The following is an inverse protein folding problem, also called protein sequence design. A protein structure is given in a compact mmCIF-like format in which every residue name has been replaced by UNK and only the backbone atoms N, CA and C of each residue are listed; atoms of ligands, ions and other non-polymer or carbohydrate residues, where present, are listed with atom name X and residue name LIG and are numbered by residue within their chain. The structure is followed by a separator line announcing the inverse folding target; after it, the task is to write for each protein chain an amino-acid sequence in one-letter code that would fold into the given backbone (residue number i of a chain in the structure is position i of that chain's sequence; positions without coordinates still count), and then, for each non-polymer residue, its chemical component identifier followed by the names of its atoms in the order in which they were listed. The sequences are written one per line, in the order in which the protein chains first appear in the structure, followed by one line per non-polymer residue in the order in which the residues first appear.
data_IF_487179623974
#
_entry.id   IF_487179623974
#
_cell.length_a   1.000
_cell.length_b   1.000
_cell.length_c   1.000
_cell.angle_alpha   90.00
_cell.angle_beta   90.00
_cell.angle_gamma   90.00
#
_symmetry.space_group_name_H-M   'P 1'
#
loop_
_entity.id
_entity.type
_entity.pdbx_description
1 polymer ?
#
# COMPACT_ATOMS: atom_id res chain seq x y z
N UNK A 1 13.00 8.44 10.90
CA UNK A 1 11.91 7.19 10.27
C UNK A 1 12.38 6.35 10.05
N UNK A 2 12.17 5.06 10.78
CA UNK A 2 12.80 3.78 10.76
C UNK A 2 11.70 2.65 10.08
N UNK A 3 11.64 1.91 8.35
CA UNK A 3 10.68 1.20 7.80
C UNK A 3 11.17 -0.32 7.81
N UNK A 4 10.73 -1.17 8.46
CA UNK A 4 10.70 -2.68 8.15
C UNK A 4 10.35 -3.17 6.76
N UNK A 5 11.43 -3.53 5.97
CA UNK A 5 10.94 -4.07 4.95
C UNK A 5 11.22 -5.67 4.99
N UNK A 6 9.90 -6.23 5.21
CA UNK A 6 9.66 -8.03 5.05
C UNK A 6 9.74 -8.41 3.67
N UNK A 7 11.22 -8.40 3.23
CA UNK A 7 11.49 -9.09 1.90
C UNK A 7 11.05 -10.54 1.59
N UNK A 8 10.50 -11.22 0.51
CA UNK A 8 10.62 -12.24 0.24
C UNK A 8 12.23 -12.78 0.14
N UNK A 9 12.26 -14.05 0.65
CA UNK A 9 12.83 -15.20 0.43
C UNK A 9 13.69 -15.65 -1.19
N UNK A 10 12.57 -15.02 -2.26
CA UNK A 10 13.21 -15.45 -2.89
C UNK A 10 13.81 -14.29 -3.84
N UNK A 11 14.42 -13.43 -3.03
CA UNK A 11 14.88 -12.18 -3.81
C UNK A 11 16.33 -12.75 -4.00
N UNK A 12 16.79 -13.86 -3.66
CA UNK A 12 18.24 -14.43 -3.49
C UNK A 12 18.48 -15.44 -4.88
N UNK A 13 16.92 -15.60 -5.16
CA UNK A 13 16.91 -16.72 -6.62
C UNK A 13 16.79 -15.76 -7.95
N UNK A 14 16.22 -14.65 -8.13
CA UNK A 14 16.07 -13.87 -8.75
C UNK A 14 17.44 -12.22 -8.76
N UNK A 15 18.27 -12.80 -9.89
CA UNK A 15 19.52 -11.58 -9.85
C UNK A 15 18.80 -10.38 -10.80
N UNK A 16 18.11 -10.29 -10.25
CA UNK A 16 16.64 -9.20 -11.88
C UNK A 16 15.63 -8.69 -10.48
N UNK A 17 16.02 -8.49 -9.25
CA UNK A 17 14.69 -7.42 -8.24
C UNK A 17 15.15 -5.95 -9.32
N UNK A 18 14.00 -5.53 -10.00
CA UNK A 18 14.59 -4.17 -10.67
C UNK A 18 13.74 -3.21 -10.00
N UNK A 19 14.08 -1.74 -10.01
CA UNK A 19 13.75 -0.95 -9.47
C UNK A 19 12.24 -0.88 -9.00
N UNK A 20 11.63 -1.39 -9.92
CA UNK A 20 10.03 -1.29 -9.85
C UNK A 20 9.47 -2.40 -8.54
N UNK A 21 10.12 -3.36 -8.34
CA UNK A 21 10.05 -4.35 -7.71
C UNK A 21 10.64 -3.54 -6.45
N UNK A 22 11.82 -3.13 -6.15
CA UNK A 22 12.00 -1.95 -4.62
C UNK A 22 11.03 -1.24 -4.67
N UNK A 23 10.09 -0.34 -5.91
CA UNK A 23 9.51 1.07 -5.29
C UNK A 23 8.16 0.02 -4.61
N UNK A 24 8.08 -1.06 -5.11
CA UNK A 24 6.49 -2.24 -4.71
C UNK A 24 6.92 -2.19 -3.44
N UNK A 25 8.22 -2.87 -2.72
CA UNK A 25 8.26 -3.06 -1.30
C UNK A 25 8.01 -2.28 -0.48
N UNK A 26 8.67 -1.08 -0.95
CA UNK A 26 8.83 -0.05 -0.19
C UNK A 26 7.82 0.69 -0.05
N UNK A 27 6.94 0.77 -0.59
CA UNK A 27 5.30 1.03 -0.62
C UNK A 27 4.51 0.44 0.30
N UNK A 28 4.61 -0.98 -0.49
CA UNK A 28 4.05 -2.06 0.81
C UNK A 28 4.25 -1.91 2.46
N UNK A 29 5.62 -1.85 2.53
CA UNK A 29 6.25 -1.08 4.41
C UNK A 29 5.25 -0.03 4.60
N UNK A 30 5.24 0.39 3.24
CA UNK A 30 4.77 2.22 4.24
C UNK A 30 3.53 2.08 4.29
N UNK A 31 3.15 1.21 3.54
CA UNK A 31 1.29 1.39 3.64
C UNK A 31 1.13 0.21 4.96
N UNK A 32 1.81 -0.87 4.88
CA UNK A 32 1.73 -1.96 5.81
C UNK A 32 1.79 -0.83 7.72
N UNK A 33 2.63 -0.55 7.77
CA UNK A 33 3.19 0.23 8.74
C UNK A 33 2.26 2.05 8.67
N UNK A 34 1.54 1.86 8.11
CA UNK A 34 0.59 3.52 8.11
C UNK A 34 0.93 4.79 7.77
N UNK A 35 2.04 4.56 6.72
CA UNK A 35 3.15 5.55 6.85
C UNK A 35 2.45 6.62 5.74
N UNK A 36 1.68 5.82 4.76
CA UNK A 36 1.03 6.74 3.83
C UNK A 36 -0.06 6.28 3.15
N UNK A 37 -0.95 6.31 2.55
CA UNK A 37 -2.17 6.05 2.24
C UNK A 37 -2.27 5.15 1.04
N UNK A 38 -3.00 4.39 0.84
CA UNK A 38 -3.39 3.53 -0.36
C UNK A 38 -2.78 3.98 -1.77
N UNK A 39 -3.57 5.11 -1.54
CA UNK A 39 -3.54 5.70 -3.13
C UNK A 39 -2.30 6.65 -3.12
N UNK A 40 -1.67 6.51 -2.40
CA UNK A 40 -0.25 7.36 -2.52
C UNK A 40 1.02 6.15 -2.62
N UNK A 41 0.60 4.75 -2.11
CA UNK A 41 1.37 3.69 -1.94
C UNK A 41 1.09 3.24 -3.77
N UNK A 42 0.15 2.92 -3.96
CA UNK A 42 -0.35 2.70 -5.62
C UNK A 42 0.41 3.93 -6.60
N UNK A 43 1.15 5.10 -6.33
CA UNK A 43 1.80 6.08 -7.01
C UNK A 43 3.43 5.79 -6.86
N UNK A 44 3.70 5.74 -5.63
CA UNK A 44 4.97 5.01 -5.59
C UNK A 44 5.66 3.65 -6.53
N UNK A 45 4.78 3.00 -6.16
CA UNK A 45 4.68 1.86 -6.40
C UNK A 45 4.68 1.12 -7.86
N UNK A 46 4.34 2.86 -8.66
CA UNK A 46 4.11 2.83 -10.28
C UNK A 46 3.35 2.26 -10.82
N UNK A 47 2.42 1.79 -10.17
CA UNK A 47 0.79 0.55 -10.58
C UNK A 47 -0.49 1.63 -9.80
N UNK A 48 -1.60 0.71 -10.78
CA UNK A 48 -2.75 1.20 -10.43
C UNK A 48 -3.47 0.91 -8.79
N UNK A 49 -4.36 1.76 -8.79
CA UNK A 49 -4.60 1.83 -7.01
C UNK A 49 -4.99 -0.23 -7.07
N UNK A 50 -5.57 -0.26 -8.31
CA UNK A 50 -6.63 -1.83 -7.62
C UNK A 50 -5.63 -3.32 -7.89
N UNK A 51 -4.62 -2.80 -8.59
CA UNK A 51 -3.22 -3.96 -8.73
C UNK A 51 -2.45 -4.13 -7.62
N UNK A 52 -2.45 -2.74 -6.89
CA UNK A 52 -1.78 -2.14 -5.45
C UNK A 52 -2.53 -3.05 -4.50
N UNK A 53 -3.67 -2.91 -4.60
CA UNK A 53 -4.71 -3.68 -3.65
C UNK A 53 -4.94 -4.67 -3.72
N UNK A 54 -4.97 -5.52 -5.14
CA UNK A 54 -4.99 -7.02 -4.98
C UNK A 54 -3.66 -7.76 -4.34
N UNK A 55 -2.32 -6.77 -4.38
CA UNK A 55 -0.93 -7.26 -4.47
C UNK A 55 -0.96 -7.49 -2.91
N UNK A 56 -1.08 -6.29 -2.06
CA UNK A 56 -1.35 -6.47 -0.61
C UNK A 56 -2.11 -7.22 0.12
N UNK A 57 -3.77 -7.72 -0.83
CA UNK A 57 -4.62 -8.62 -0.12
C UNK A 57 -4.03 -10.35 -0.54
N UNK A 58 -3.13 -10.03 -2.01
CA UNK A 58 -2.64 -11.28 -1.89
C UNK A 58 -1.40 -12.09 -0.70
N UNK A 59 -1.01 -10.60 -0.04
CA UNK A 59 0.30 -10.86 0.92
C UNK A 59 -0.90 -10.94 2.65
N UNK A 60 -2.03 -11.21 2.63
CA UNK A 60 -2.72 -10.80 3.66
C UNK A 60 -2.47 -10.24 4.29
N UNK A 61 -2.19 -8.61 3.71
CA UNK A 61 -1.83 -7.06 4.15
C UNK A 61 -3.49 -6.56 4.04
N UNK A 62 -3.99 -6.74 5.12
CA UNK A 62 -5.40 -6.03 5.37
C UNK A 62 -5.74 -4.89 4.94
N UNK A 63 -6.11 -4.68 4.01
CA UNK A 63 -6.43 -3.19 3.42
C UNK A 63 -7.98 -2.88 4.19
N UNK A 64 -7.24 -2.22 5.64
CA UNK A 64 -8.30 -1.46 6.30
C UNK A 64 -8.99 -0.24 5.72
N UNK A 65 -10.39 -0.67 4.83
CA UNK A 65 -10.86 0.70 4.41
C UNK A 65 -11.15 1.58 5.91
N UNK A 66 -10.40 1.94 6.24
CA UNK A 66 -10.20 2.57 7.66
C UNK A 66 -11.58 3.38 7.58
N UNK A 67 -12.54 3.22 8.87
CA UNK A 67 -13.70 3.37 9.32
C UNK A 67 -13.74 4.77 9.19
N UNK A 68 -12.48 5.80 9.35
CA UNK A 68 -12.49 7.36 9.32
C UNK A 68 -12.08 7.57 7.88
N UNK A 69 -12.06 6.78 6.64
CA UNK A 69 -12.23 7.65 5.91
C UNK A 69 -14.18 7.66 4.91
N UNK A 70 -14.54 6.43 5.52
CA UNK A 70 -15.90 6.24 5.66
C UNK A 70 -16.69 8.02 6.25
N UNK A 71 -16.08 7.68 7.47
CA UNK A 71 -16.28 8.85 8.70
C UNK A 71 -16.40 10.51 7.60
N UNK A 72 -15.33 10.32 7.11
CA UNK A 72 -14.82 11.78 6.59
C UNK A 72 -16.06 11.69 5.74
N UNK A 73 -15.86 10.83 4.82
CA UNK A 73 -16.87 10.98 3.40
C UNK A 73 -18.12 10.87 3.92
N UNK A 74 -18.89 10.76 4.90
CA UNK A 74 -20.28 11.08 5.47
C UNK A 74 -20.56 11.99 6.15
N UNK A 75 -19.10 13.16 7.39
CA UNK A 75 -19.05 14.12 7.41
C UNK A 75 -19.56 15.26 6.46
N UNK A 76 -18.83 15.13 5.32
CA UNK A 76 -18.50 15.71 4.28
C UNK A 76 -20.08 15.69 3.22
N UNK A 77 -20.73 14.45 3.44
CA UNK A 77 -22.34 14.58 2.59
C UNK A 77 -22.94 15.26 3.32
N UNK A 78 -23.02 15.01 4.70
CA UNK A 78 -24.04 15.75 6.28
C UNK A 78 -23.77 17.12 5.85
N UNK A 79 -22.63 17.64 5.70
CA UNK A 79 -22.32 19.37 5.85
C UNK A 79 -23.08 20.07 4.00
N UNK A 80 -23.62 19.14 3.15
CA UNK A 80 -24.21 19.19 1.71
C UNK A 80 -25.50 19.22 2.01
N UNK A 81 -25.93 18.87 2.77
CA UNK A 81 -27.67 18.86 3.39
C UNK A 81 -28.25 19.60 4.15
#
# INVERSE_FOLDING_TARGET
MQITLNLPDHLTQTNNFNELDWLREIAIALFEQEHITLSRASKIAKMHLLDFQQLIASRGICVHYDVEDFNQDILHLRNRG
#
